data_IF_054587419228
#
_entry.id   IF_054587419228
#
_cell.length_a   1.000
_cell.length_b   1.000
_cell.length_c   1.000
_cell.angle_alpha   90.00
_cell.angle_beta   90.00
_cell.angle_gamma   90.00
#
_symmetry.space_group_name_H-M   'P 1'
#
loop_
_entity.id
_entity.type
_entity.pdbx_description
1 polymer ?
#
# COMPACT_ATOMS: atom_id res chain seq x y z
N UNK A 1 20.13 22.00 -52.52
CA UNK A 1 20.07 22.62 -51.04
C UNK A 1 18.88 22.56 -49.76
N UNK A 2 18.36 21.29 -49.64
CA UNK A 2 17.56 21.39 -48.14
C UNK A 2 18.44 20.51 -47.16
N UNK A 3 18.31 21.53 -45.85
CA UNK A 3 19.00 20.40 -44.90
C UNK A 3 17.57 19.72 -43.94
N UNK A 4 17.92 18.85 -43.83
CA UNK A 4 17.19 17.52 -43.25
C UNK A 4 17.67 17.13 -41.78
N UNK A 5 17.81 18.33 -40.86
CA UNK A 5 18.12 18.20 -39.13
C UNK A 5 16.77 16.98 -38.62
N UNK A 6 17.21 15.72 -38.57
CA UNK A 6 16.73 14.96 -37.58
C UNK A 6 16.66 15.35 -36.38
N UNK A 7 15.70 15.66 -35.54
CA UNK A 7 15.08 15.87 -33.81
C UNK A 7 15.66 14.32 -33.48
N UNK A 8 16.43 14.50 -32.10
CA UNK A 8 16.66 13.39 -31.22
C UNK A 8 15.11 13.45 -29.93
N UNK A 9 15.02 12.09 -30.15
CA UNK A 9 13.76 11.66 -29.69
C UNK A 9 14.42 11.75 -28.36
N UNK A 10 14.25 12.35 -27.43
CA UNK A 10 14.34 12.19 -26.08
C UNK A 10 13.30 11.48 -25.20
N UNK A 11 13.63 10.66 -25.22
CA UNK A 11 12.90 9.18 -24.18
C UNK A 11 12.66 9.78 -22.95
N UNK A 12 11.40 10.15 -22.41
CA UNK A 12 11.32 10.09 -20.86
C UNK A 12 11.39 8.60 -20.73
N UNK A 13 12.21 8.92 -19.36
CA UNK A 13 12.07 6.99 -18.94
C UNK A 13 10.70 6.95 -18.73
N UNK A 14 9.82 6.01 -18.70
CA UNK A 14 8.76 5.73 -18.25
C UNK A 14 9.25 4.40 -17.07
N UNK A 15 8.93 4.78 -16.02
CA UNK A 15 9.02 3.43 -15.07
C UNK A 15 8.28 2.54 -15.20
N UNK A 16 9.21 1.67 -15.40
CA UNK A 16 8.61 0.39 -16.03
C UNK A 16 7.38 -0.29 -15.33
N UNK A 17 6.09 -0.64 -16.13
CA UNK A 17 4.81 -1.36 -15.97
C UNK A 17 4.75 -2.38 -14.74
N UNK A 18 6.12 -3.13 -14.39
CA UNK A 18 6.08 -3.87 -13.01
C UNK A 18 5.71 -3.23 -12.01
N UNK A 19 7.21 -2.40 -11.89
CA UNK A 19 7.18 -1.25 -10.45
C UNK A 19 5.85 -1.11 -9.65
N UNK A 20 4.68 -0.37 -10.73
CA UNK A 20 3.62 -0.25 -10.51
C UNK A 20 2.89 -1.43 -9.72
N UNK A 21 2.81 -2.18 -10.73
CA UNK A 21 2.00 -3.48 -10.22
C UNK A 21 2.57 -3.66 -9.37
N UNK A 22 3.67 -3.97 -8.71
CA UNK A 22 4.21 -4.65 -7.57
C UNK A 22 3.75 -3.64 -5.96
N UNK A 23 3.71 -2.59 -6.33
CA UNK A 23 3.64 -1.36 -5.13
C UNK A 23 1.62 -1.53 -4.89
N UNK A 24 1.61 -1.93 -5.98
CA UNK A 24 -0.72 -2.29 -5.64
C UNK A 24 -0.48 -2.98 -5.49
N UNK A 25 0.12 -4.61 -5.89
CA UNK A 25 0.25 -6.19 -5.12
C UNK A 25 0.11 -6.01 -3.65
N UNK A 26 1.41 -5.03 -3.00
CA UNK A 26 1.66 -4.78 -1.29
C UNK A 26 0.88 -4.27 -1.11
N UNK A 27 0.10 -3.07 -1.43
CA UNK A 27 -1.01 -2.28 -0.76
C UNK A 27 -2.47 -3.32 -0.76
N UNK A 28 -2.47 -4.38 -1.18
CA UNK A 28 -3.74 -4.54 -1.27
C UNK A 28 -3.71 -6.03 -0.94
N UNK A 29 -2.46 -7.10 -1.14
CA UNK A 29 -2.40 -8.37 -0.68
C UNK A 29 -2.41 -7.70 1.30
N UNK A 30 -2.03 -7.18 2.06
CA UNK A 30 -1.31 -6.96 3.68
C UNK A 30 -2.59 -6.04 4.17
N UNK A 31 -3.35 -5.59 3.49
CA UNK A 31 -4.15 -4.72 4.30
C UNK A 31 -5.65 -5.19 4.70
N UNK A 32 -6.19 -6.10 3.99
CA UNK A 32 -7.37 -6.46 3.66
C UNK A 32 -8.06 -7.28 5.01
N UNK A 33 -7.39 -7.64 6.16
CA UNK A 33 -7.83 -8.74 7.02
C UNK A 33 -8.22 -8.19 8.11
N UNK A 34 -7.74 -6.97 8.27
CA UNK A 34 -7.39 -6.30 9.61
C UNK A 34 -8.04 -5.81 11.02
N UNK A 35 -10.12 -5.24 10.08
CA UNK A 35 -10.18 -4.41 10.58
C UNK A 35 -11.73 -4.93 10.92
N UNK A 36 -12.38 -5.93 10.78
CA UNK A 36 -13.37 -6.41 10.78
C UNK A 36 -13.65 -8.10 11.23
N UNK A 37 -12.70 -9.24 11.72
CA UNK A 37 -12.91 -10.35 11.60
C UNK A 37 -13.28 -10.97 12.89
N UNK A 38 -14.75 -10.83 13.26
CA UNK A 38 -15.08 -11.38 14.35
C UNK A 38 -15.65 -12.97 14.26
N UNK A 39 -15.19 -13.97 14.56
CA UNK A 39 -15.83 -14.89 14.00
C UNK A 39 -17.69 -15.96 14.21
N UNK A 40 -17.97 -14.41 14.70
CA UNK A 40 -19.52 -14.38 14.77
C UNK A 40 -20.38 -13.81 13.67
N UNK A 41 -19.82 -12.95 12.50
CA UNK A 41 -20.14 -12.13 11.44
C UNK A 41 -19.29 -12.31 10.33
N UNK A 42 -20.56 -13.10 9.34
CA UNK A 42 -20.50 -13.39 7.92
C UNK A 42 -20.05 -12.18 7.19
N UNK A 43 -19.59 -11.06 7.63
CA UNK A 43 -19.55 -9.49 7.06
C UNK A 43 -18.37 -9.04 7.08
N UNK A 44 -17.15 -9.92 6.39
CA UNK A 44 -15.69 -9.75 6.04
C UNK A 44 -15.78 -9.81 4.50
N UNK A 45 -16.32 -8.54 3.65
CA UNK A 45 -15.91 -8.44 2.17
C UNK A 45 -14.49 -9.14 1.83
N UNK A 46 -13.38 -8.51 2.42
CA UNK A 46 -12.22 -9.43 1.80
C UNK A 46 -11.90 -11.42 1.81
N UNK A 47 -12.78 -11.83 2.73
CA UNK A 47 -12.56 -13.10 2.95
C UNK A 47 -14.11 -13.58 2.18
N UNK A 48 -14.87 -12.87 1.48
CA UNK A 48 -16.47 -13.04 0.69
C UNK A 48 -15.87 -13.97 -0.59
N UNK A 49 -16.96 -15.04 -0.98
CA UNK A 49 -16.75 -15.96 -1.71
C UNK A 49 -16.31 -15.32 -3.35
N UNK A 50 -16.81 -14.75 -3.32
CA UNK A 50 -16.60 -13.56 -4.32
C UNK A 50 -14.96 -12.84 -4.83
N UNK A 51 -14.74 -12.46 -3.67
CA UNK A 51 -13.09 -11.87 -3.47
C UNK A 51 -12.17 -13.09 -3.26
N UNK A 52 -12.42 -14.45 -2.52
CA UNK A 52 -11.67 -15.04 -2.80
C UNK A 52 -11.28 -15.68 -4.51
N UNK A 53 -12.25 -15.84 -5.22
CA UNK A 53 -12.85 -16.47 -6.77
C UNK A 53 -11.94 -15.50 -7.31
N UNK A 54 -11.95 -14.11 -7.08
CA UNK A 54 -11.37 -13.28 -7.85
C UNK A 54 -9.53 -13.60 -7.68
N UNK A 55 -9.22 -13.17 -6.80
CA UNK A 55 -8.17 -13.82 -6.35
C UNK A 55 -7.46 -15.12 -6.71
N UNK A 56 -8.35 -16.23 -6.69
CA UNK A 56 -7.65 -17.27 -6.90
C UNK A 56 -7.78 -17.47 -9.01
N UNK A 57 -8.59 -16.35 -9.61
CA UNK A 57 -8.54 -16.29 -11.22
C UNK A 57 -7.52 -15.14 -11.64
N UNK A 58 -6.33 -14.69 -10.47
CA UNK A 58 -5.59 -13.89 -10.56
C UNK A 58 -4.42 -14.67 -10.45
N UNK A 59 -4.14 -15.93 -9.88
CA UNK A 59 -3.20 -16.49 -8.98
C UNK A 59 -2.65 -15.65 -7.68
N UNK A 60 -3.25 -15.05 -7.14
CA UNK A 60 -2.27 -14.02 -6.33
C UNK A 60 -2.54 -15.18 -4.86
N UNK A 61 -1.40 -15.32 -4.19
CA UNK A 61 -0.81 -15.86 -3.05
C UNK A 61 -1.33 -14.85 -1.58
N UNK A 62 -2.39 -14.91 -1.08
CA UNK A 62 -2.51 -14.38 0.50
C UNK A 62 -1.91 -14.52 1.37
N UNK A 63 -0.97 -13.76 1.49
CA UNK A 63 -0.50 -13.70 3.23
C UNK A 63 -1.58 -13.96 4.32
N UNK A 64 -1.04 -14.92 4.98
CA UNK A 64 -2.29 -15.03 6.49
C UNK A 64 -1.80 -13.78 7.32
N UNK A 65 -2.60 -13.01 7.34
CA UNK A 65 -2.32 -12.15 8.23
C UNK A 65 -3.52 -11.96 9.97
N UNK A 66 -2.64 -11.91 11.25
CA UNK A 66 -3.90 -12.53 12.79
C UNK A 66 -4.74 -11.06 12.68
N UNK A 67 -5.74 -11.35 13.13
CA UNK A 67 -6.59 -10.34 13.55
C UNK A 67 -6.32 -8.80 14.37
N UNK A 68 -6.92 -8.26 14.25
CA UNK A 68 -6.23 -7.17 15.08
C UNK A 68 -4.57 -6.42 14.84
N UNK A 69 -4.07 -7.06 13.80
CA UNK A 69 -2.66 -6.08 13.74
C UNK A 69 -2.03 -5.44 12.83
N UNK A 70 -2.98 -4.09 13.17
CA UNK A 70 -2.57 -2.94 12.36
C UNK A 70 -1.21 -3.10 12.54
N UNK A 71 -0.35 -2.62 13.55
CA UNK A 71 1.44 -3.12 13.07
C UNK A 71 2.12 -3.91 12.57
N UNK A 72 1.35 -5.00 12.22
CA UNK A 72 1.95 -5.47 10.77
C UNK A 72 1.51 -5.54 9.37
N UNK A 73 0.46 -4.14 9.37
CA UNK A 73 0.16 -3.46 8.30
C UNK A 73 0.87 -2.30 7.70
N UNK A 74 2.08 -2.40 6.16
CA UNK A 74 2.94 -1.77 5.85
C UNK A 74 1.95 -0.29 5.67
N UNK A 75 0.64 -0.47 5.14
CA UNK A 75 -0.17 0.82 4.78
C UNK A 75 -0.32 1.48 6.38
N UNK A 76 -0.82 0.61 7.64
CA UNK A 76 -1.30 1.24 8.85
C UNK A 76 -0.12 2.13 9.30
N UNK A 77 1.05 1.21 9.53
CA UNK A 77 2.15 1.49 10.18
C UNK A 77 3.25 2.66 9.55
N UNK A 78 3.61 2.79 8.33
CA UNK A 78 3.97 3.30 7.04
C UNK A 78 3.42 4.33 6.38
N UNK A 79 2.65 3.89 5.81
CA UNK A 79 1.74 4.64 4.53
C UNK A 79 1.00 6.01 4.89
N UNK A 80 0.08 5.55 5.80
CA UNK A 80 -0.95 6.31 6.56
C UNK A 80 0.01 6.96 7.80
N UNK A 81 0.46 6.48 8.38
CA UNK A 81 0.99 7.53 9.41
C UNK A 81 1.99 8.41 8.38
N UNK A 82 1.96 8.62 7.65
CA UNK A 82 2.78 9.80 6.81
C UNK A 82 1.64 10.75 6.31
N UNK A 83 0.83 10.08 5.59
CA UNK A 83 -0.21 10.47 4.96
C UNK A 83 -1.35 11.62 6.32
N UNK A 84 -1.54 10.87 7.48
CA UNK A 84 -1.77 11.98 8.32
C UNK A 84 -0.92 13.04 8.72
N UNK A 85 0.17 12.42 8.62
CA UNK A 85 1.24 13.54 8.87
C UNK A 85 0.90 15.15 7.93
N UNK A 86 0.81 14.41 6.72
CA UNK A 86 1.10 15.67 5.74
C UNK A 86 -0.65 16.04 5.49
N UNK A 87 -1.54 15.33 5.86
CA UNK A 87 -2.58 16.14 5.75
C UNK A 87 -3.19 16.70 7.58
N UNK A 88 -2.17 16.56 8.19
CA UNK A 88 -2.90 17.34 9.54
C UNK A 88 -2.72 18.84 9.74
N UNK A 89 -4.24 19.22 9.54
CA UNK A 89 -3.77 20.78 10.20
C UNK A 89 -4.77 21.37 8.62
N UNK A 90 -4.29 20.51 7.70
CA UNK A 90 -4.97 21.00 6.35
C UNK A 90 -6.48 20.98 6.61
N UNK A 91 -7.63 21.93 6.08
CA UNK A 91 -9.17 21.81 6.04
C UNK A 91 -9.47 22.10 4.30
N UNK A 92 -9.84 20.97 4.09
CA UNK A 92 -10.44 20.84 2.70
C UNK A 92 -11.85 21.45 2.56
N UNK A 93 -12.64 21.92 1.95
CA UNK A 93 -13.72 21.98 1.74
C UNK A 93 -14.43 21.26 0.85
N UNK A 94 -14.36 20.29 -0.11
CA UNK A 94 -15.12 19.41 -0.82
C UNK A 94 -13.96 17.62 -0.84
N UNK A 95 -14.86 17.16 -1.30
CA UNK A 95 -13.93 15.57 -1.55
C UNK A 95 -12.98 15.34 -2.71
N UNK A 96 -13.19 15.88 -3.91
CA UNK A 96 -12.31 16.43 -5.21
C UNK A 96 -10.60 17.08 -4.87
N UNK A 97 -10.99 18.14 -3.48
CA UNK A 97 -9.85 18.52 -3.16
C UNK A 97 -8.79 17.44 -2.35
N UNK A 98 -9.59 16.86 -1.46
CA UNK A 98 -8.87 16.13 -0.76
C UNK A 98 -8.25 14.76 -1.63
N UNK A 99 -9.14 14.13 -2.65
CA UNK A 99 -8.53 13.59 -4.12
C UNK A 99 -7.40 13.97 -4.73
N UNK A 100 -7.23 15.39 -5.14
CA UNK A 100 -5.95 16.03 -5.79
C UNK A 100 -5.08 15.85 -4.90
N UNK A 101 -5.30 16.29 -3.17
CA UNK A 101 -3.98 16.54 -2.47
C UNK A 101 -3.72 15.14 -2.02
N UNK A 102 -4.38 14.00 -1.65
CA UNK A 102 -3.73 12.84 -1.48
C UNK A 102 -3.08 12.36 -2.97
N UNK A 103 -3.85 12.19 -3.98
CA UNK A 103 -3.05 11.93 -5.62
C UNK A 103 -1.82 12.36 -5.61
N UNK A 104 -1.74 14.34 -5.57
CA UNK A 104 -0.59 14.50 -5.46
C UNK A 104 0.72 14.10 -4.39
N UNK A 105 -0.01 14.15 -3.41
CA UNK A 105 1.36 13.94 -2.04
C UNK A 105 1.71 12.40 -2.47
N UNK A 106 1.09 10.79 -2.96
CA UNK A 106 1.16 9.82 -3.47
C UNK A 106 2.53 10.37 -4.47
N UNK A 107 2.13 10.79 -5.62
CA UNK A 107 3.00 11.15 -6.52
C UNK A 107 4.58 11.62 -6.31
N UNK A 108 4.69 12.23 -5.12
CA UNK A 108 5.27 12.80 -4.92
C UNK A 108 6.78 11.79 -4.25
N UNK A 109 5.95 10.68 -3.29
CA UNK A 109 6.80 9.74 -2.79
C UNK A 109 7.53 9.10 -3.58
N UNK A 110 8.99 9.28 -3.42
CA UNK A 110 9.96 8.37 -4.18
C UNK A 110 9.88 6.99 -3.63
N UNK A 111 10.12 5.91 -5.04
CA UNK A 111 9.94 4.54 -5.22
C UNK A 111 11.27 4.12 -3.39
N UNK A 112 11.66 4.62 -2.74
CA UNK A 112 12.60 3.85 -1.64
C UNK A 112 11.69 4.52 -0.78
N UNK A 113 10.42 5.21 -0.31
CA UNK A 113 9.92 5.21 0.65
C UNK A 113 8.97 3.95 0.76
N UNK A 114 8.65 3.39 -0.17
CA UNK A 114 7.70 2.26 -0.41
C UNK A 114 8.67 1.08 -0.15
N UNK A 115 9.76 1.23 -0.89
CA UNK A 115 10.74 0.09 -0.34
C UNK A 115 10.96 0.06 1.25
N UNK A 116 11.08 1.01 1.85
CA UNK A 116 11.41 0.58 2.93
C UNK A 116 10.34 0.47 4.32
N UNK A 117 9.08 1.13 3.66
CA UNK A 117 8.04 0.51 4.58
C UNK A 117 7.70 -1.05 4.41
N UNK A 118 8.61 -1.70 3.33
CA UNK A 118 8.24 -3.45 3.32
C UNK A 118 9.23 -4.00 3.42
N UNK A 119 10.20 -3.68 3.74
CA UNK A 119 12.10 -3.91 4.43
C UNK A 119 11.49 -4.38 5.80
N UNK A 120 10.74 -3.25 6.46
CA UNK A 120 10.28 -3.10 8.13
C UNK A 120 9.53 -4.43 8.41
N UNK A 121 9.11 -4.93 7.38
CA UNK A 121 7.81 -6.13 7.45
C UNK A 121 8.38 -6.91 8.13
N UNK A 122 9.47 -7.42 7.56
CA UNK A 122 10.62 -8.53 8.44
C UNK A 122 10.59 -8.06 9.47
N UNK A 123 11.49 -7.07 9.90
CA UNK A 123 11.67 -6.70 11.78
C UNK A 123 10.71 -6.79 12.74
N UNK A 124 9.21 -6.38 12.05
CA UNK A 124 7.91 -6.66 12.96
C UNK A 124 7.68 -7.63 13.32
N UNK A 125 7.80 -8.68 12.19
CA UNK A 125 7.26 -9.88 12.11
C UNK A 125 8.29 -10.81 13.21
N UNK A 126 9.52 -10.63 13.19
CA UNK A 126 10.31 -10.98 14.07
C UNK A 126 10.19 -10.68 15.52
N UNK A 127 9.96 -9.13 15.77
CA UNK A 127 9.46 -8.45 17.02
C UNK A 127 7.90 -9.30 17.48
N UNK A 128 7.32 -9.40 16.51
CA UNK A 128 6.01 -10.12 16.62
C UNK A 128 5.93 -11.62 17.48
N UNK A 129 7.13 -11.91 16.76
CA UNK A 129 7.27 -13.23 17.45
C UNK A 129 8.29 -13.49 18.72
N UNK A 130 9.48 -12.49 19.04
CA UNK A 130 9.99 -12.53 20.21
C UNK A 130 8.65 -12.18 21.41
N UNK A 131 8.02 -11.56 21.31
CA UNK A 131 6.99 -10.84 21.58
C UNK A 131 5.82 -12.18 21.95
N UNK A 132 6.04 -13.04 21.77
CA UNK A 132 4.66 -14.42 21.75
C UNK A 132 3.34 -13.73 21.23
N UNK A 133 3.22 -12.76 20.07
CA UNK A 133 2.16 -12.23 19.65
C UNK A 133 1.83 -11.13 20.33
N UNK A 134 2.11 -10.49 21.17
CA UNK A 134 1.63 -9.17 21.76
C UNK A 134 1.87 -7.90 20.23
N UNK A 135 1.72 -6.68 20.82
CA UNK A 135 1.66 -5.25 19.80
C UNK A 135 3.24 -5.22 19.47
N UNK A 136 3.40 -5.24 18.78
CA UNK A 136 4.86 -4.21 18.56
C UNK A 136 4.61 -2.64 18.52
N UNK A 137 5.68 -2.35 19.52
CA UNK A 137 5.27 -0.67 19.58
C UNK A 137 5.94 0.04 18.06
N UNK A 138 5.35 1.73 17.73
CA UNK A 138 5.78 2.84 16.85
C UNK A 138 6.78 2.45 17.07
N UNK A 139 8.23 2.35 16.36
CA UNK A 139 9.24 2.91 16.46
C UNK A 139 9.34 4.78 15.85
#
# INVERSE_FOLDING_TARGET
>A
MESSTSRPATSIPIPSRVVLRGIIQFLFAQDFKSLWCVPSSRQCPHVAASTTALLNQFSWDVLTHPPYSSDLAPSDYHLFTKLKESLAGKRFQSDEEVQTAVTNWTKELAGSFYAEGISKLVSRYTKCIEIDGNYVEKD
#
